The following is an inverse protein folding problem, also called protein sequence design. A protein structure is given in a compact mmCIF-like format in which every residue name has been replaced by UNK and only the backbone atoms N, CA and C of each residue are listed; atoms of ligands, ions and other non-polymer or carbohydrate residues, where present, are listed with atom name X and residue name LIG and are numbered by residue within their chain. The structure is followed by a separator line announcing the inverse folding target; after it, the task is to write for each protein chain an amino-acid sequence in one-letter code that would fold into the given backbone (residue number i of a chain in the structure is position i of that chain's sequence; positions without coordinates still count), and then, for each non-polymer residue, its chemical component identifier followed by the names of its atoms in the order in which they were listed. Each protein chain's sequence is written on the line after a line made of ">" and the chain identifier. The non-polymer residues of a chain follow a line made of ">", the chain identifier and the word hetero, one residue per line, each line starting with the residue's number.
data_IF_877744208413
#
_entry.id   IF_877744208413
#
_cell.length_a   1.000
_cell.length_b   1.000
_cell.length_c   1.000
_cell.angle_alpha   90.00
_cell.angle_beta   90.00
_cell.angle_gamma   90.00
#
_symmetry.space_group_name_H-M   'P 1'
#
loop_
_entity.id
_entity.type
_entity.pdbx_description
1 polymer ?
#
# COMPACT_ATOMS: atom_id res chain seq x y z
N UNK A 1 11.60 -2.45 -4.99
CA UNK A 1 9.92 -3.40 -5.36
C UNK A 1 8.99 -2.19 -4.53
N UNK A 2 8.52 -2.06 -5.01
CA UNK A 2 6.90 -0.87 -4.70
C UNK A 2 5.84 -1.93 -3.86
N UNK A 3 6.04 -1.94 -2.43
CA UNK A 3 4.45 -2.60 -1.60
C UNK A 3 3.98 -1.30 -1.32
N UNK A 4 2.30 -1.71 -1.50
CA UNK A 4 1.49 -1.16 -0.79
C UNK A 4 0.12 -1.63 -1.04
N UNK A 5 -0.66 -1.43 -0.25
CA UNK A 5 -2.28 -1.80 -0.28
C UNK A 5 -2.96 -1.72 -1.01
N UNK A 6 -4.22 -2.82 -2.01
CA UNK A 6 -4.81 -2.84 -3.26
C UNK A 6 -5.79 -2.29 -2.63
N UNK A 7 -6.17 -1.11 -2.07
CA UNK A 7 -7.37 -0.21 -2.39
C UNK A 7 -7.66 0.30 -3.68
N UNK A 8 -9.22 0.80 -4.04
CA UNK A 8 -9.48 0.76 -5.04
C UNK A 8 -9.20 2.05 -6.20
N UNK A 9 -8.61 2.96 -5.23
CA UNK A 9 -8.40 4.11 -5.82
C UNK A 9 -6.41 3.79 -6.18
N UNK A 10 -5.96 2.72 -5.69
CA UNK A 10 -5.01 2.32 -6.11
C UNK A 10 -4.77 1.04 -6.74
N UNK A 11 -5.82 0.27 -7.18
CA UNK A 11 -6.07 -0.81 -7.49
C UNK A 11 -4.91 -1.58 -8.59
N UNK A 12 -4.87 -2.83 -8.73
CA UNK A 12 -4.09 -3.21 -9.72
C UNK A 12 -5.08 -3.64 -10.86
N UNK A 13 -6.22 -3.67 -10.37
CA UNK A 13 -7.66 -4.38 -11.42
C UNK A 13 -7.11 -3.33 -12.73
N UNK A 14 -7.89 -3.97 -13.70
CA UNK A 14 -7.81 -3.38 -15.34
C UNK A 14 -8.49 -2.05 -15.12
N UNK A 15 -9.07 -1.35 -14.76
CA UNK A 15 -9.71 0.04 -14.73
C UNK A 15 -8.43 0.77 -15.88
N UNK A 16 -8.84 1.50 -17.22
CA UNK A 16 -7.95 2.16 -18.28
C UNK A 16 -7.98 3.55 -17.33
N UNK A 17 -8.66 3.58 -16.32
CA UNK A 17 -8.61 5.14 -16.54
C UNK A 17 -7.67 5.72 -15.01
N UNK A 18 -7.28 4.36 -14.52
CA UNK A 18 -6.55 4.23 -13.42
C UNK A 18 -4.86 5.42 -13.54
N UNK A 19 -4.54 6.60 -13.10
CA UNK A 19 -3.46 7.39 -13.43
C UNK A 19 -2.53 6.58 -12.93
N UNK A 20 -2.13 6.05 -11.89
CA UNK A 20 -1.40 5.50 -11.16
C UNK A 20 -0.96 4.28 -11.28
N UNK A 21 -1.72 3.34 -12.27
CA UNK A 21 -1.16 2.02 -12.62
C UNK A 21 -0.48 2.60 -14.31
N UNK A 22 -0.85 3.66 -14.85
CA UNK A 22 -0.37 4.22 -16.37
C UNK A 22 1.07 4.64 -15.76
N UNK A 23 1.13 5.30 -14.84
CA UNK A 23 2.42 5.84 -14.41
C UNK A 23 3.32 4.88 -13.89
N UNK A 24 3.27 3.92 -13.28
CA UNK A 24 4.00 3.13 -12.64
C UNK A 24 4.21 1.61 -14.00
N UNK A 25 3.58 1.92 -15.03
CA UNK A 25 3.66 1.04 -16.32
C UNK A 25 5.05 1.76 -17.02
N UNK A 26 4.79 3.22 -17.68
CA UNK A 26 5.52 4.34 -18.22
C UNK A 26 6.68 4.73 -17.50
N UNK A 27 7.15 3.84 -16.33
CA UNK A 27 8.33 4.44 -15.32
C UNK A 27 8.77 2.96 -14.82
N UNK A 28 8.20 1.67 -15.39
CA UNK A 28 8.73 0.19 -15.27
C UNK A 28 8.72 0.25 -13.65
N UNK A 29 8.43 0.77 -13.09
CA UNK A 29 8.03 0.64 -11.47
C UNK A 29 7.85 -1.12 -10.94
N UNK A 30 8.77 -1.75 -10.22
CA UNK A 30 7.89 -2.98 -10.34
C UNK A 30 7.28 -2.77 -8.98
N UNK A 31 6.06 -3.46 -8.64
CA UNK A 31 5.47 -3.51 -7.49
C UNK A 31 5.09 -5.15 -6.99
N UNK A 32 4.92 -5.56 -5.83
CA UNK A 32 4.27 -6.46 -5.21
C UNK A 32 2.73 -6.61 -5.19
N UNK A 33 2.24 -7.60 -5.71
CA UNK A 33 0.68 -7.82 -5.27
C UNK A 33 0.66 -8.00 -4.29
N UNK A 34 -0.42 -7.35 -3.17
CA UNK A 34 -0.51 -7.65 -1.93
C UNK A 34 -1.83 -7.91 -1.53
N UNK A 35 -2.02 -9.00 -1.04
CA UNK A 35 -3.30 -9.80 -0.61
C UNK A 35 -3.91 -9.16 -0.13
N UNK A 36 -5.46 -9.00 -0.17
CA UNK A 36 -6.46 -8.52 0.12
C UNK A 36 -6.84 -8.82 2.14
N UNK A 37 -6.92 -7.77 2.98
CA UNK A 37 -7.35 -7.77 4.16
C UNK A 37 -5.69 -8.17 5.38
N UNK A 38 -4.77 -8.67 4.88
CA UNK A 38 -3.46 -8.72 5.23
C UNK A 38 -2.43 -7.79 5.52
N UNK A 39 -2.91 -7.05 6.46
CA UNK A 39 -2.46 -5.88 7.47
C UNK A 39 -0.84 -6.70 7.74
N UNK A 40 -1.24 -7.78 8.53
CA UNK A 40 0.40 -8.56 8.92
C UNK A 40 1.33 -8.80 7.88
N UNK A 41 0.93 -8.95 6.50
CA UNK A 41 2.30 -8.72 5.37
C UNK A 41 2.26 -7.14 4.80
N UNK A 42 1.60 -5.93 5.70
CA UNK A 42 2.01 -4.78 5.14
C UNK A 42 2.95 -3.82 6.14
N UNK A 43 4.64 -3.97 5.72
CA UNK A 43 5.25 -3.66 6.94
C UNK A 43 4.97 -1.55 7.28
N UNK A 44 3.99 -0.99 6.61
CA UNK A 44 3.70 0.48 7.16
C UNK A 44 2.94 -0.02 8.36
N UNK A 45 1.84 -0.77 8.14
CA UNK A 45 1.07 -1.30 9.24
C UNK A 45 1.70 -1.66 10.49
N UNK A 46 3.01 -2.05 10.65
CA UNK A 46 4.05 -2.02 11.91
C UNK A 46 4.44 -1.00 11.93
N UNK A 47 4.97 -0.07 11.51
CA UNK A 47 5.05 1.21 11.34
C UNK A 47 3.97 2.25 12.31
N UNK A 48 2.86 1.83 11.69
CA UNK A 48 1.82 2.31 12.36
C UNK A 48 1.78 2.19 13.44
N UNK A 49 1.56 0.86 13.94
CA UNK A 49 1.58 0.18 15.68
C UNK A 49 2.46 0.65 16.32
N UNK A 50 4.12 0.91 16.02
CA UNK A 50 4.90 1.91 16.52
C UNK A 50 4.42 3.53 16.98
N UNK A 51 4.13 4.02 16.16
CA UNK A 51 3.19 5.61 16.60
C UNK A 51 1.97 5.48 17.36
N UNK A 52 1.04 4.47 17.28
CA UNK A 52 0.04 4.19 17.87
C UNK A 52 0.23 4.01 19.29
N UNK A 53 1.25 2.96 19.60
CA UNK A 53 1.72 2.85 21.01
C UNK A 53 2.41 4.55 21.43
N UNK A 54 3.06 4.68 20.94
CA UNK A 54 3.93 5.88 21.30
C UNK A 54 2.89 7.37 22.00
N UNK A 55 1.52 7.34 21.05
CA UNK A 55 0.80 7.82 21.33
C UNK A 55 0.16 7.81 22.48
N UNK A 56 -0.64 6.39 22.30
CA UNK A 56 -1.38 5.93 23.39
C UNK A 56 -0.88 5.83 24.83
N UNK A 57 0.73 5.95 25.24
CA UNK A 57 1.63 6.17 26.04
C UNK A 57 1.66 7.45 26.21
N UNK A 58 1.56 8.55 25.75
CA UNK A 58 1.84 10.07 26.17
C UNK A 58 0.36 10.25 27.25
N UNK A 59 -0.16 9.23 27.69
CA UNK A 59 -1.47 9.83 28.87
C UNK A 59 -0.75 9.84 30.12
#
# INVERSE_FOLDING_TARGET
>A
VLQKDNNGSYSTRENKNNLARQYKKDHNIPYIIHPAQSPDLNPIEACWNIIKIRIRYKV
#
